data_IF_175661822576
#
_entry.id   IF_175661822576
#
_cell.length_a   1.000
_cell.length_b   1.000
_cell.length_c   1.000
_cell.angle_alpha   90.00
_cell.angle_beta   90.00
_cell.angle_gamma   90.00
#
_symmetry.space_group_name_H-M   'P 1'
#
loop_
_entity.id
_entity.type
_entity.pdbx_description
1 polymer ?
#
# COMPACT_ATOMS: atom_id res chain seq x y z
N UNK A 1 34.44 -31.81 -1.26
CA UNK A 1 34.54 -30.79 -0.70
C UNK A 1 34.02 -29.40 -0.67
N UNK A 2 33.94 -29.10 -1.91
CA UNK A 2 33.71 -27.39 -2.51
C UNK A 2 32.30 -26.95 -2.12
N UNK A 3 31.43 -28.11 -2.72
CA UNK A 3 29.99 -28.39 -3.26
C UNK A 3 29.57 -28.55 -1.77
N UNK A 4 30.04 -29.42 -0.85
CA UNK A 4 29.65 -29.70 0.40
C UNK A 4 29.41 -28.34 1.61
N UNK A 5 30.64 -27.90 1.33
CA UNK A 5 30.72 -26.27 1.89
C UNK A 5 29.78 -25.24 1.16
N UNK A 6 29.27 -25.06 -0.21
CA UNK A 6 27.80 -24.48 -0.33
C UNK A 6 26.79 -25.39 0.08
N UNK A 7 26.74 -26.15 0.14
CA UNK A 7 25.25 -27.12 0.90
C UNK A 7 24.85 -26.53 1.77
N UNK A 8 25.59 -26.28 3.04
CA UNK A 8 25.61 -26.20 4.29
C UNK A 8 24.64 -24.51 4.62
N UNK A 9 25.21 -23.63 3.94
CA UNK A 9 24.50 -22.21 3.94
C UNK A 9 23.19 -22.13 3.37
N UNK A 10 22.73 -22.74 2.07
CA UNK A 10 21.88 -23.09 1.27
C UNK A 10 21.06 -24.13 1.78
N UNK A 11 20.98 -24.50 2.91
CA UNK A 11 20.48 -25.73 3.73
C UNK A 11 19.56 -25.32 5.02
N UNK A 12 20.78 -24.03 5.75
CA UNK A 12 20.46 -23.16 6.83
C UNK A 12 19.12 -22.13 6.50
N UNK A 13 19.56 -21.68 5.30
CA UNK A 13 18.77 -20.74 4.47
C UNK A 13 17.03 -21.18 4.43
N UNK A 14 17.19 -22.46 3.87
CA UNK A 14 15.94 -23.29 3.52
C UNK A 14 15.15 -23.63 4.98
N UNK A 15 16.03 -24.09 6.29
CA UNK A 15 15.30 -24.11 7.27
C UNK A 15 14.77 -22.85 8.21
N UNK A 16 15.48 -21.75 8.19
CA UNK A 16 15.13 -20.75 8.42
C UNK A 16 13.77 -20.18 7.71
N UNK A 17 13.63 -20.38 6.46
CA UNK A 17 12.49 -20.04 5.58
C UNK A 17 11.85 -20.72 6.17
N UNK A 18 11.30 -22.25 6.26
CA UNK A 18 10.75 -22.90 6.58
C UNK A 18 10.00 -23.07 7.98
N UNK A 19 11.26 -22.39 8.82
CA UNK A 19 10.68 -22.24 10.06
C UNK A 19 9.78 -20.32 10.51
N UNK A 20 9.78 -19.62 9.46
CA UNK A 20 9.12 -18.48 9.28
C UNK A 20 7.54 -18.79 8.37
N UNK A 21 7.85 -19.97 7.86
CA UNK A 21 6.77 -20.04 6.86
C UNK A 21 5.56 -21.17 8.06
N UNK A 22 6.36 -21.91 8.93
CA UNK A 22 5.51 -22.04 9.88
C UNK A 22 4.80 -21.01 10.90
N UNK A 23 5.71 -19.72 11.48
CA UNK A 23 5.37 -18.86 12.18
C UNK A 23 3.82 -18.11 11.52
N UNK A 24 4.03 -18.09 9.95
CA UNK A 24 2.94 -17.21 9.44
C UNK A 24 2.01 -17.72 8.98
N UNK A 25 1.87 -19.37 9.57
CA UNK A 25 0.55 -20.14 9.30
C UNK A 25 0.02 -19.90 10.67
N UNK A 26 0.76 -19.72 11.58
CA UNK A 26 0.22 -19.33 13.23
C UNK A 26 -0.71 -18.03 12.95
N UNK A 27 -0.12 -16.90 12.39
CA UNK A 27 -0.33 -15.48 12.30
C UNK A 27 -1.50 -15.91 11.31
N UNK A 28 -1.62 -16.16 10.32
CA UNK A 28 -3.01 -16.76 9.26
C UNK A 28 -3.99 -16.59 10.21
N UNK A 29 -3.80 -17.95 11.16
CA UNK A 29 -4.95 -18.53 11.60
C UNK A 29 -5.30 -17.96 12.58
N UNK A 30 -4.14 -16.83 13.62
CA UNK A 30 -5.29 -15.85 14.27
C UNK A 30 -5.89 -14.66 13.94
N UNK A 31 -5.95 -14.51 12.59
CA UNK A 31 -6.64 -13.76 11.94
C UNK A 31 -5.55 -12.83 11.15
N UNK A 32 -4.60 -12.88 11.44
CA UNK A 32 -3.84 -11.42 10.71
C UNK A 32 -4.18 -11.49 9.17
N UNK A 33 -3.99 -10.49 8.62
CA UNK A 33 -3.79 -9.85 6.81
C UNK A 33 -2.34 -10.67 6.64
N UNK A 34 -2.88 -11.19 5.23
CA UNK A 34 -2.25 -12.53 4.33
C UNK A 34 -2.71 -12.05 2.87
N UNK A 35 -1.36 -12.02 2.13
CA UNK A 35 -1.46 -11.82 0.67
C UNK A 35 -1.44 -12.94 0.17
N UNK A 36 -1.63 -13.33 -1.22
CA UNK A 36 -1.74 -14.57 -2.25
C UNK A 36 -0.59 -14.62 -2.31
N UNK A 37 -0.12 -16.00 -3.08
CA UNK A 37 1.17 -16.11 -3.63
C UNK A 37 1.41 -15.21 -4.84
N UNK A 38 0.96 -14.61 -5.46
CA UNK A 38 1.61 -13.73 -6.83
C UNK A 38 1.28 -12.43 -6.27
N UNK A 39 0.65 -12.15 -5.68
CA UNK A 39 0.83 -10.68 -4.68
C UNK A 39 2.44 -11.07 -4.18
N UNK A 40 2.47 -11.60 -3.26
CA UNK A 40 3.76 -12.43 -2.41
C UNK A 40 4.78 -11.86 -3.48
N UNK A 41 4.89 -12.87 -4.24
CA UNK A 41 6.11 -13.29 -5.64
C UNK A 41 6.65 -11.50 -6.24
N UNK A 42 5.49 -11.01 -6.44
CA UNK A 42 5.23 -9.59 -7.10
C UNK A 42 5.93 -8.63 -6.24
N UNK A 43 5.26 -8.77 -5.21
CA UNK A 43 6.40 -7.96 -4.17
C UNK A 43 8.08 -8.38 -3.52
N UNK A 44 7.90 -9.55 -3.74
CA UNK A 44 9.01 -10.05 -3.25
C UNK A 44 10.04 -9.73 -4.41
N UNK A 45 9.87 -9.76 -5.33
CA UNK A 45 10.88 -9.37 -6.85
C UNK A 45 11.27 -7.81 -6.37
N UNK A 46 10.58 -6.78 -6.57
CA UNK A 46 10.41 -5.63 -6.67
C UNK A 46 11.46 -5.62 -4.93
N UNK A 47 11.10 -5.99 -3.94
CA UNK A 47 12.16 -6.02 -2.75
C UNK A 47 13.49 -6.45 -3.05
N UNK A 48 13.47 -7.60 -3.98
CA UNK A 48 14.66 -8.02 -4.27
C UNK A 48 15.51 -7.28 -5.12
N UNK A 49 14.91 -6.04 -5.86
CA UNK A 49 16.17 -5.14 -6.72
C UNK A 49 15.88 -3.64 -5.58
N UNK A 50 15.74 -3.83 -4.44
CA UNK A 50 15.77 -3.13 -3.53
C UNK A 50 15.07 -1.72 -3.67
N UNK A 51 13.62 -1.67 -4.48
CA UNK A 51 12.81 -0.74 -4.61
C UNK A 51 12.53 -0.31 -3.45
N UNK A 52 11.90 -0.33 -2.32
CA UNK A 52 11.51 -0.38 -1.30
C UNK A 52 12.35 0.15 -0.61
N UNK A 53 13.48 -0.13 -0.59
CA UNK A 53 14.82 1.00 -0.05
C UNK A 53 15.04 2.17 -0.71
N UNK A 54 14.93 1.93 -1.54
CA UNK A 54 15.65 3.51 -2.55
C UNK A 54 14.07 4.53 -2.76
N UNK A 55 13.18 4.10 -2.07
CA UNK A 55 11.94 4.92 -1.95
C UNK A 55 10.91 4.81 -2.71
N UNK A 56 10.37 3.39 -2.96
CA UNK A 56 8.64 2.86 -3.56
C UNK A 56 8.32 2.88 -2.27
N UNK A 57 7.13 2.81 -2.17
CA UNK A 57 6.20 2.49 -1.01
C UNK A 57 4.69 1.69 -1.66
N UNK A 58 4.46 0.36 -1.07
CA UNK A 58 3.28 -0.24 -0.94
C UNK A 58 2.20 0.66 -0.31
N UNK A 59 1.47 0.93 -0.83
CA UNK A 59 0.22 1.60 -0.62
C UNK A 59 -0.63 0.25 -1.06
N UNK A 60 -2.50 1.03 -1.50
CA UNK A 60 -3.30 0.82 -1.32
C UNK A 60 -3.97 -0.76 -0.56
N UNK A 61 -4.94 -1.46 -0.84
CA UNK A 61 -5.26 -2.31 0.22
C UNK A 61 -4.35 -3.43 0.47
N UNK A 62 -3.28 -3.66 0.26
CA UNK A 62 -2.15 -4.36 0.75
C UNK A 62 -1.72 -3.83 1.39
N UNK A 63 -0.87 -2.75 1.75
CA UNK A 63 -0.61 -1.91 2.38
C UNK A 63 -1.34 -1.30 4.06
N UNK A 64 -3.00 -1.50 3.75
CA UNK A 64 -3.77 -1.24 4.94
C UNK A 64 -3.57 -2.33 5.78
N UNK A 65 -3.56 -3.83 5.13
CA UNK A 65 -3.34 -5.16 5.94
C UNK A 65 -2.49 -5.04 6.36
N UNK A 66 -1.28 -4.59 5.81
CA UNK A 66 0.03 -4.74 6.31
C UNK A 66 -0.17 -3.87 7.48
N UNK A 67 -0.81 -2.57 7.50
CA UNK A 67 -0.68 -1.34 8.96
C UNK A 67 -1.30 -2.12 9.82
N UNK A 68 -2.58 -2.73 9.51
CA UNK A 68 -3.67 -3.61 10.57
C UNK A 68 -2.80 -4.00 11.23
N UNK A 69 -1.92 -5.23 10.98
CA UNK A 69 -0.94 -6.16 11.63
C UNK A 69 0.46 -5.55 12.28
N UNK A 70 0.86 -4.40 11.76
CA UNK A 70 1.90 -3.71 12.47
C UNK A 70 1.25 -3.11 13.93
N UNK A 71 0.13 -2.58 13.68
CA UNK A 71 -1.23 -2.76 15.07
C UNK A 71 -1.52 -3.47 16.01
N UNK A 72 -1.53 -4.71 15.81
CA UNK A 72 -2.09 -5.83 15.93
C UNK A 72 -3.76 -5.64 15.88
N UNK A 73 -4.34 -5.27 14.97
CA UNK A 73 -5.94 -4.85 14.75
C UNK A 73 -5.94 -6.56 13.73
N UNK A 74 -7.26 -6.99 13.79
CA UNK A 74 -8.06 -7.88 13.17
C UNK A 74 -9.06 -7.22 12.56
N UNK A 75 -9.54 -7.28 11.34
CA UNK A 75 -10.08 -7.22 10.15
C UNK A 75 -11.11 -8.35 9.51
N UNK A 76 -12.08 -8.11 8.94
CA UNK A 76 -13.01 -8.75 8.08
C UNK A 76 -11.64 -9.16 6.81
N UNK A 77 -11.24 -10.03 6.33
CA UNK A 77 -10.22 -10.58 5.24
C UNK A 77 -11.18 -9.62 4.03
N UNK A 78 -10.09 -8.87 3.49
CA UNK A 78 -10.52 -8.26 2.41
C UNK A 78 -9.49 -9.31 0.93
N UNK A 79 -10.32 -9.25 0.07
CA UNK A 79 -9.70 -9.37 -1.35
C UNK A 79 -8.95 -8.52 -2.22
N UNK A 80 -8.11 -8.28 -2.49
CA UNK A 80 -7.61 -7.25 -3.37
C UNK A 80 -6.63 -8.14 -4.12
N UNK A 81 -6.61 -7.70 -5.56
CA UNK A 81 -6.35 -8.34 -6.71
C UNK A 81 -4.95 -6.99 -7.50
N UNK A 82 -4.95 -6.25 -7.01
CA UNK A 82 -4.44 -5.01 -7.03
C UNK A 82 -2.98 -4.73 -6.19
N UNK A 83 -1.96 -4.45 -6.93
CA UNK A 83 -0.82 -4.21 -6.07
C UNK A 83 -0.75 -2.66 -6.52
N UNK A 84 -0.67 -1.39 -5.12
CA UNK A 84 -0.41 -0.42 -5.53
C UNK A 84 1.20 -0.09 -5.79
N UNK A 85 1.93 0.19 -6.45
CA UNK A 85 3.08 1.04 -5.72
C UNK A 85 2.96 2.26 -6.59
N UNK A 86 3.56 3.17 -5.21
CA UNK A 86 3.97 4.13 -5.12
C UNK A 86 5.77 4.83 -5.39
N UNK A 87 5.67 5.72 -6.25
CA UNK A 87 7.10 6.45 -6.48
C UNK A 87 6.69 8.11 -5.76
N UNK A 88 7.23 8.30 -4.80
CA UNK A 88 6.89 9.66 -4.41
C UNK A 88 8.37 10.65 -5.18
N UNK A 89 9.47 10.20 -5.00
CA UNK A 89 10.04 10.76 -6.20
C UNK A 89 11.73 9.95 -6.78
N UNK A 90 12.18 10.70 -7.26
CA UNK A 90 13.30 9.40 -8.33
C UNK A 90 14.30 8.71 -7.28
N UNK A 91 14.25 7.44 -7.56
CA UNK A 91 14.79 6.40 -6.82
C UNK A 91 16.61 6.33 -7.13
N UNK A 92 16.85 6.72 -5.99
CA UNK A 92 18.22 6.63 -5.94
C UNK A 92 19.22 5.76 -6.37
N UNK A 93 18.97 4.63 -7.83
CA UNK A 93 19.71 3.92 -7.90
C UNK A 93 20.32 3.92 -9.52
N UNK A 94 21.65 3.50 -9.80
CA UNK A 94 21.44 3.81 -11.58
C UNK A 94 21.85 2.43 -11.77
N UNK A 95 20.99 2.28 -12.74
CA UNK A 95 20.76 1.37 -13.46
C UNK A 95 19.80 -0.13 -13.15
N UNK A 96 18.61 0.63 -13.13
CA UNK A 96 17.10 -0.58 -12.67
C UNK A 96 16.86 -1.32 -14.13
N UNK A 97 16.57 -2.22 -14.02
CA UNK A 97 15.49 -2.95 -15.18
C UNK A 97 14.23 -2.05 -15.12
N UNK A 98 13.54 -2.30 -16.38
CA UNK A 98 12.25 -1.71 -16.58
C UNK A 98 11.65 -2.24 -15.30
N UNK A 99 10.93 -1.58 -15.08
CA UNK A 99 9.40 -2.04 -14.10
C UNK A 99 8.96 -3.20 -14.90
N UNK A 100 8.49 -3.32 -15.58
CA UNK A 100 7.69 -4.56 -16.23
C UNK A 100 9.15 -5.84 -15.90
N UNK A 101 10.18 -5.51 -16.27
CA UNK A 101 11.07 -7.05 -16.48
C UNK A 101 11.17 -7.32 -15.07
N UNK A 102 11.63 -6.21 -14.09
CA UNK A 102 11.31 -6.60 -12.51
C UNK A 102 10.18 -7.63 -11.77
N UNK A 103 8.64 -7.32 -12.98
CA UNK A 103 7.57 -7.83 -12.40
C UNK A 103 7.79 -9.16 -13.53
N UNK A 104 8.24 -9.63 -14.60
CA UNK A 104 8.67 -10.81 -14.94
C UNK A 104 9.63 -11.74 -14.70
N UNK A 105 10.32 -11.31 -13.94
CA UNK A 105 11.02 -12.43 -13.17
C UNK A 105 10.34 -13.27 -12.52
N UNK A 106 9.71 -12.82 -11.55
CA UNK A 106 8.23 -13.77 -10.74
C UNK A 106 7.98 -15.15 -11.38
N UNK A 107 8.21 -14.88 -12.78
CA UNK A 107 7.99 -16.43 -14.09
C UNK A 107 6.59 -15.80 -14.42
N UNK A 108 5.59 -14.97 -13.87
CA UNK A 108 4.09 -14.34 -14.10
C UNK A 108 4.59 -13.39 -15.24
N UNK A 109 3.76 -13.81 -16.25
CA UNK A 109 3.77 -13.06 -18.00
C UNK A 109 2.74 -11.95 -17.49
N UNK A 110 3.75 -10.85 -17.21
CA UNK A 110 2.79 -9.33 -17.24
C UNK A 110 3.23 -8.57 -18.38
N UNK A 111 1.66 -7.73 -18.70
CA UNK A 111 1.73 -6.89 -19.89
C UNK A 111 1.15 -5.58 -19.60
N UNK A 112 1.76 -4.52 -20.44
CA UNK A 112 1.17 -3.25 -19.84
C UNK A 112 -0.24 -3.51 -20.31
N UNK A 113 -0.91 -2.81 -19.52
CA UNK A 113 -2.65 -1.95 -19.70
C UNK A 113 -2.67 -1.32 -20.41
N UNK A 114 -3.48 -1.44 -21.74
CA UNK A 114 -3.53 -0.27 -22.88
C UNK A 114 -4.91 1.04 -22.33
N UNK A 115 -4.22 2.22 -22.58
CA UNK A 115 -4.97 3.12 -21.97
C UNK A 115 -6.40 2.79 -23.10
N UNK A 116 -7.71 3.29 -22.08
CA UNK A 116 -9.08 3.66 -22.98
C UNK A 116 -8.44 4.83 -24.31
N UNK A 117 -7.82 5.59 -24.09
CA UNK A 117 -7.08 6.54 -24.86
C UNK A 117 -5.70 5.99 -25.40
N UNK A 118 -5.72 5.68 -26.52
CA UNK A 118 -4.72 4.56 -27.35
C UNK A 118 -3.38 6.11 -27.41
N UNK A 119 -3.83 7.41 -27.45
CA UNK A 119 -3.21 8.27 -27.74
C UNK A 119 -1.64 8.52 -25.88
N UNK A 120 -2.59 7.94 -25.16
CA UNK A 120 -1.81 7.33 -23.32
C UNK A 120 -0.84 7.02 -23.48
N UNK A 121 0.06 7.07 -22.57
CA UNK A 121 1.07 5.85 -22.06
C UNK A 121 0.06 4.58 -20.91
N UNK A 122 0.44 3.46 -20.74
CA UNK A 122 0.20 2.50 -19.93
C UNK A 122 0.79 2.68 -18.64
N UNK A 123 -0.17 2.81 -17.29
CA UNK A 123 0.46 3.14 -16.15
C UNK A 123 0.13 1.89 -15.08
N UNK A 124 -0.35 0.71 -16.16
CA UNK A 124 -1.04 -0.45 -15.45
C UNK A 124 -0.07 -1.80 -15.86
N UNK A 125 0.44 -2.74 -15.10
CA UNK A 125 0.88 -3.96 -15.68
C UNK A 125 -0.20 -5.19 -14.77
N UNK A 126 -0.87 -5.81 -16.07
CA UNK A 126 -1.51 -7.25 -15.66
C UNK A 126 -1.09 -8.42 -15.44
N UNK A 127 -1.75 -9.39 -15.34
CA UNK A 127 -0.97 -10.92 -15.60
C UNK A 127 -1.57 -11.49 -16.51
N UNK A 128 -1.30 -11.81 -17.77
CA UNK A 128 -2.28 -12.42 -19.32
C UNK A 128 -3.37 -13.74 -18.46
N UNK A 129 -3.96 -13.55 -19.59
CA UNK A 129 -5.20 -14.58 -19.28
C UNK A 129 -6.11 -14.04 -18.72
N UNK A 130 -7.15 -15.18 -18.11
CA UNK A 130 -8.11 -14.91 -16.76
C UNK A 130 -7.24 -14.44 -15.66
N UNK A 131 -6.37 -13.78 -15.24
CA UNK A 131 -5.96 -13.70 -14.09
C UNK A 131 -6.48 -12.45 -13.70
N UNK A 132 -6.67 -11.69 -12.76
CA UNK A 132 -7.10 -10.63 -12.20
C UNK A 132 -5.74 -9.79 -11.45
N UNK A 133 -4.32 -10.61 -11.29
CA UNK A 133 -3.61 -9.73 -10.64
C UNK A 133 -3.24 -8.27 -11.70
N UNK A 134 -3.22 -7.32 -10.78
CA UNK A 134 -2.96 -5.92 -11.43
C UNK A 134 -2.01 -5.30 -10.50
N UNK A 135 -1.32 -4.87 -11.20
CA UNK A 135 0.18 -3.61 -10.71
C UNK A 135 0.22 -2.45 -10.96
N UNK A 136 -0.17 -1.59 -10.03
CA UNK A 136 -0.38 0.42 -10.73
C UNK A 136 0.64 0.91 -10.06
N UNK A 137 1.59 1.70 -11.49
CA UNK A 137 2.53 2.27 -11.05
C UNK A 137 1.93 3.88 -10.60
N UNK A 138 1.99 4.29 -9.32
CA UNK A 138 1.55 5.41 -8.82
C UNK A 138 2.31 6.61 -8.69
N UNK A 139 2.48 7.86 -8.63
CA UNK A 139 2.88 9.18 -8.31
C UNK A 139 2.05 10.69 -7.81
N UNK A 140 2.27 11.19 -6.77
CA UNK A 140 2.02 12.31 -6.37
C UNK A 140 1.62 13.37 -7.50
N UNK A 141 0.43 13.10 -7.80
CA UNK A 141 0.21 14.75 -8.66
C UNK A 141 0.07 15.97 -7.91
N UNK A 142 0.52 16.91 -8.96
CA UNK A 142 0.39 18.34 -8.72
C UNK A 142 -0.32 19.07 -8.20
N UNK A 143 -1.70 18.42 -8.42
CA UNK A 143 -3.26 18.92 -8.18
C UNK A 143 -4.48 17.89 -7.86
N UNK A 144 -5.27 18.25 -7.95
CA UNK A 144 -6.94 16.98 -7.95
C UNK A 144 -7.21 16.73 -8.97
N UNK A 145 -5.96 16.47 -10.01
CA UNK A 145 -5.81 16.02 -11.47
C UNK A 145 -5.28 14.32 -11.80
N UNK A 146 -5.65 13.72 -12.51
CA UNK A 146 -4.76 12.21 -12.73
C UNK A 146 -4.17 12.35 -13.30
N UNK A 147 -2.95 12.90 -13.87
CA UNK A 147 -1.90 12.70 -14.83
C UNK A 147 -1.67 11.77 -15.15
N UNK A 148 -0.75 11.44 -16.48
CA UNK A 148 0.34 10.59 -16.55
C UNK A 148 1.35 11.10 -16.73
N UNK A 149 2.50 10.72 -15.82
CA UNK A 149 3.83 11.21 -15.57
C UNK A 149 4.91 10.01 -15.89
N UNK A 150 5.96 10.79 -16.91
CA UNK A 150 7.07 9.84 -16.85
C UNK A 150 7.66 9.56 -16.05
N UNK A 151 8.00 7.97 -15.70
CA UNK A 151 8.92 7.50 -14.41
C UNK A 151 10.65 6.58 -15.42
N UNK A 152 11.64 7.79 -15.96
CA UNK A 152 12.22 7.40 -16.55
C UNK A 152 13.28 6.38 -16.30
N UNK A 153 13.75 6.10 -15.01
CA UNK A 153 14.31 5.89 -14.17
C UNK A 153 13.66 3.74 -13.99
N UNK A 154 12.51 3.43 -14.31
CA UNK A 154 11.48 2.24 -14.78
C UNK A 154 11.16 2.00 -16.21
N UNK A 155 11.59 2.69 -16.74
CA UNK A 155 10.92 2.77 -18.32
C UNK A 155 9.44 2.49 -18.00
N UNK A 156 8.71 3.23 -17.29
CA UNK A 156 7.50 3.07 -17.16
C UNK A 156 6.86 4.46 -17.04
N UNK A 157 5.81 4.91 -17.10
CA UNK A 157 4.27 5.51 -17.00
C UNK A 157 3.66 5.42 -15.76
N UNK A 158 3.33 6.49 -14.84
CA UNK A 158 2.89 5.92 -13.63
C UNK A 158 1.41 6.46 -13.57
N UNK A 159 0.53 6.81 -13.00
CA UNK A 159 -0.84 7.76 -12.94
C UNK A 159 -0.54 8.53 -11.55
N UNK A 160 -0.82 9.83 -12.01
CA UNK A 160 -0.61 10.63 -10.97
C UNK A 160 -2.25 10.45 -10.41
N UNK A 161 -1.81 10.90 -8.39
CA UNK A 161 -2.65 10.66 -8.15
C UNK A 161 -2.86 12.01 -7.08
N UNK A 162 -4.14 12.88 -7.04
CA UNK A 162 -4.45 13.95 -6.05
C UNK A 162 -3.53 13.35 -4.09
N UNK A 163 -3.60 14.10 -3.84
CA UNK A 163 -2.77 13.97 -2.34
C UNK A 163 -2.09 13.22 -1.86
N UNK A 164 -1.34 11.97 -3.31
CA UNK A 164 -0.22 10.92 -2.74
C UNK A 164 0.63 11.77 -2.55
N UNK A 165 1.21 13.04 -2.24
CA UNK A 165 2.63 13.38 -1.33
C UNK A 165 2.01 13.51 -0.05
N UNK A 166 0.67 13.64 0.50
CA UNK A 166 0.77 14.13 1.62
C UNK A 166 0.57 12.39 2.49
N UNK A 167 0.22 11.62 1.83
CA UNK A 167 0.34 10.03 2.15
C UNK A 167 1.57 9.65 2.29
N UNK A 168 2.50 9.82 0.91
CA UNK A 168 4.06 9.75 1.21
C UNK A 168 4.94 10.32 2.09
N UNK A 169 4.70 11.26 2.46
CA UNK A 169 5.55 12.33 3.49
C UNK A 169 6.35 11.55 4.71
N UNK A 170 5.26 10.73 5.02
CA UNK A 170 6.10 9.42 6.12
C UNK A 170 5.94 8.10 5.73
N UNK A 171 6.92 7.13 6.22
CA UNK A 171 6.93 5.99 6.01
C UNK A 171 7.67 5.02 7.33
N UNK A 172 7.20 3.91 6.70
CA UNK A 172 7.92 2.66 7.74
C UNK A 172 7.82 1.54 6.93
N UNK A 173 8.86 0.66 7.55
CA UNK A 173 9.53 -0.52 6.97
C UNK A 173 8.70 -1.44 7.56
N UNK A 174 7.28 -3.04 7.03
CA UNK A 174 6.62 -3.65 7.29
C UNK A 174 6.45 -5.01 6.68
N UNK A 175 6.58 -5.86 7.57
CA UNK A 175 6.26 -7.56 6.96
C UNK A 175 5.01 -7.31 6.34
N UNK A 176 4.97 -7.76 5.21
CA UNK A 176 3.73 -8.35 4.46
C UNK A 176 3.83 -10.03 4.53
N UNK A 177 2.89 -10.36 5.30
CA UNK A 177 2.58 -12.35 5.38
C UNK A 177 2.01 -12.81 4.43
N UNK A 178 2.98 -13.88 4.06
CA UNK A 178 2.10 -15.01 3.09
C UNK A 178 2.37 -16.39 3.12
N UNK A 179 1.41 -17.04 2.90
CA UNK A 179 2.15 -18.99 2.74
C UNK A 179 3.06 -19.16 2.49
N UNK A 180 3.51 -18.28 1.49
CA UNK A 180 5.14 -18.62 1.00
C UNK A 180 6.29 -17.90 1.85
N UNK A 181 6.06 -17.07 2.75
CA UNK A 181 7.24 -16.26 3.68
C UNK A 181 6.71 -15.38 3.89
N UNK A 182 7.82 -14.26 4.04
CA UNK A 182 7.53 -12.70 4.27
C UNK A 182 8.42 -11.69 3.74
N UNK A 183 7.76 -11.01 2.94
CA UNK A 183 8.54 -9.74 2.23
C UNK A 183 8.80 -8.38 3.34
N UNK A 184 9.96 -7.65 3.09
CA UNK A 184 9.52 -6.51 3.93
C UNK A 184 9.06 -5.10 3.34
N UNK A 185 8.32 -4.46 2.89
CA UNK A 185 8.11 -3.56 2.47
C UNK A 185 7.60 -2.10 2.65
N UNK A 186 8.27 -1.14 2.00
CA UNK A 186 7.61 0.52 2.78
C UNK A 186 6.23 1.01 2.35
N UNK A 187 5.58 1.24 3.55
CA UNK A 187 4.42 1.83 3.83
C UNK A 187 4.06 2.82 4.39
N UNK A 188 3.21 3.59 4.02
CA UNK A 188 2.43 4.64 4.96
C UNK A 188 2.66 4.83 6.39
N UNK A 189 3.03 5.47 7.19
CA UNK A 189 2.28 5.63 8.83
C UNK A 189 0.92 5.77 8.52
N UNK A 190 0.44 4.79 9.53
CA UNK A 190 -1.24 4.89 9.85
C UNK A 190 -2.19 5.90 9.63
N UNK A 191 -1.31 6.66 10.46
CA UNK A 191 -2.31 8.34 10.66
C UNK A 191 -2.66 8.84 9.93
N UNK A 192 -1.42 9.18 8.81
CA UNK A 192 -1.43 9.66 7.33
C UNK A 192 -2.05 8.52 6.08
N UNK A 193 -2.16 7.08 6.38
CA UNK A 193 -2.89 6.59 5.69
C UNK A 193 -4.54 6.50 6.13
N UNK A 194 -4.91 6.75 7.27
CA UNK A 194 -6.29 7.50 7.75
C UNK A 194 -6.60 8.68 6.88
N UNK A 195 -6.08 9.38 7.13
CA UNK A 195 -6.06 11.29 6.67
C UNK A 195 -6.68 11.08 5.46
N UNK A 196 -5.52 10.47 4.75
CA UNK A 196 -5.83 10.80 3.34
C UNK A 196 -6.73 9.64 3.11
N UNK A 197 -7.27 8.16 3.10
CA UNK A 197 -8.63 8.07 2.89
C UNK A 197 -9.96 8.95 3.27
N UNK A 198 -9.88 9.58 4.18
CA UNK A 198 -10.97 10.50 4.26
C UNK A 198 -10.86 11.65 3.01
N UNK A 199 -9.60 12.01 2.70
CA UNK A 199 -9.57 13.10 1.42
C UNK A 199 -10.04 12.30 0.25
N UNK A 200 -9.69 11.18 0.10
CA UNK A 200 -9.56 10.32 -1.28
C UNK A 200 -11.43 10.12 -1.34
N UNK A 201 -12.00 9.53 -0.42
CA UNK A 201 -13.21 9.05 -0.09
C UNK A 201 -14.09 10.20 -1.10
N UNK A 202 -13.75 11.60 -0.71
CA UNK A 202 -14.47 12.98 -1.38
C UNK A 202 -14.26 12.99 -2.38
N UNK A 203 -13.19 12.89 -3.04
CA UNK A 203 -12.61 12.84 -4.79
C UNK A 203 -13.15 11.57 -5.35
N UNK A 204 -13.64 10.42 -5.14
CA UNK A 204 -14.11 9.21 -5.67
C UNK A 204 -15.61 9.39 -6.10
N UNK A 205 -16.39 8.81 -7.30
CA UNK A 205 -17.31 8.82 -7.76
C UNK A 205 -18.57 8.09 -6.41
N UNK A 206 -19.63 9.21 -5.96
CA UNK A 206 -20.91 8.45 -5.37
C UNK A 206 -21.15 7.56 -5.67
N UNK A 207 -21.20 7.00 -6.65
CA UNK A 207 -21.65 5.77 -7.61
C UNK A 207 -21.53 4.81 -7.05
N UNK A 208 -19.62 4.83 -6.70
CA UNK A 208 -19.10 3.63 -6.61
C UNK A 208 -19.04 3.41 -5.00
N UNK A 209 -18.71 1.74 -4.82
CA UNK A 209 -18.73 1.57 -3.55
C UNK A 209 -16.99 1.58 -3.22
N UNK A 210 -16.22 2.20 -3.72
CA UNK A 210 -15.12 2.68 -2.94
C UNK A 210 -15.03 3.96 -1.98
N UNK A 211 -15.62 5.09 -2.21
CA UNK A 211 -15.74 6.01 -0.60
C UNK A 211 -16.74 5.12 0.66
N UNK A 212 -17.13 4.60 0.36
CA UNK A 212 -17.79 3.85 1.30
C UNK A 212 -16.64 2.72 1.97
N UNK A 213 -15.71 1.96 1.23
CA UNK A 213 -14.14 1.05 1.43
C UNK A 213 -13.05 2.09 2.07
N UNK A 214 -13.24 3.24 1.80
CA UNK A 214 -12.20 4.48 2.19
C UNK A 214 -12.83 4.53 3.25
N UNK A 215 -13.88 5.02 3.74
CA UNK A 215 -14.25 5.50 5.09
C UNK A 215 -13.99 4.39 5.80
N UNK A 216 -14.50 3.27 5.84
CA UNK A 216 -13.83 1.95 6.57
C UNK A 216 -12.76 2.44 7.14
N UNK A 217 -11.84 1.96 6.18
CA UNK A 217 -10.21 2.00 6.37
C UNK A 217 -9.95 3.08 7.38
N UNK A 218 -10.75 4.07 6.98
CA UNK A 218 -10.53 5.76 7.93
C UNK A 218 -10.50 4.95 9.21
N UNK A 219 -12.19 4.94 9.19
CA UNK A 219 -12.43 4.72 10.76
C UNK A 219 -11.89 3.53 11.50
N UNK A 220 -11.29 2.34 11.11
CA UNK A 220 -10.60 1.61 11.68
C UNK A 220 -9.40 1.90 12.32
N UNK A 221 -8.32 2.50 11.01
CA UNK A 221 -7.44 3.60 11.60
C UNK A 221 -6.88 4.12 12.86
N UNK A 222 -8.18 5.07 12.12
CA UNK A 222 -8.30 6.25 13.31
C UNK A 222 -8.45 5.41 15.00
N UNK A 223 -9.73 4.89 14.82
CA UNK A 223 -9.92 3.80 16.15
C UNK A 223 -8.87 3.18 16.94
N UNK A 224 -8.05 2.52 15.68
CA UNK A 224 -6.92 1.82 16.43
C UNK A 224 -5.62 2.61 16.92
N UNK A 225 -5.65 4.05 16.61
CA UNK A 225 -4.71 5.21 16.58
C UNK A 225 -5.11 5.58 17.65
N UNK A 226 -5.90 6.34 18.24
CA UNK A 226 -6.38 6.91 19.45
C UNK A 226 -6.10 6.57 20.94
N UNK A 227 -6.12 4.87 20.63
CA UNK A 227 -6.07 4.29 21.40
C UNK A 227 -4.32 3.76 21.96
N UNK A 228 -3.47 3.85 20.91
CA UNK A 228 -2.18 3.08 21.03
C UNK A 228 -1.00 4.26 20.78
N UNK A 229 -1.41 5.36 20.43
CA UNK A 229 -0.36 6.65 19.80
C UNK A 229 -1.29 7.72 20.30
N UNK A 230 -2.06 7.89 21.15
CA UNK A 230 -2.50 9.82 21.61
C UNK A 230 -1.76 10.83 20.74
N UNK A 231 -2.36 11.65 20.14
CA UNK A 231 -1.81 12.69 19.25
C UNK A 231 -1.37 12.46 17.52
N UNK A 232 -1.57 11.11 17.42
CA UNK A 232 -0.99 10.97 16.00
C UNK A 232 -1.81 11.24 15.24
N UNK A 233 -3.09 11.20 15.46
CA UNK A 233 -4.13 11.48 14.67
C UNK A 233 -4.58 13.13 14.52
N UNK A 234 -4.38 13.77 15.38
CA UNK A 234 -4.18 15.23 15.21
C UNK A 234 -2.27 15.74 14.43
N UNK A 235 -2.12 15.11 14.65
CA UNK A 235 -0.58 15.86 13.89
C UNK A 235 -0.79 15.35 12.19
N UNK A 236 -0.91 14.10 12.73
CA UNK A 236 -1.46 13.71 10.61
C UNK A 236 -2.39 15.21 9.93
N UNK A 237 -3.06 15.71 11.03
CA UNK A 237 -4.70 16.64 10.44
C UNK A 237 -3.63 17.73 10.68
N UNK A 238 -2.46 18.04 11.33
CA UNK A 238 -2.07 19.15 11.03
C UNK A 238 -1.22 19.08 9.59
N UNK A 239 -0.46 18.38 9.46
CA UNK A 239 0.05 17.83 8.24
C UNK A 239 -0.57 18.17 6.75
N UNK A 240 -1.77 18.12 6.62
CA UNK A 240 -2.71 18.03 5.28
C UNK A 240 -2.38 19.36 4.73
N UNK A 241 -2.55 19.74 3.49
CA UNK A 241 -2.66 20.97 2.78
C UNK A 241 -3.90 21.41 3.13
N UNK A 242 -3.62 22.57 2.69
CA UNK A 242 -4.96 23.36 2.92
C UNK A 242 -6.30 23.05 1.96
N UNK A 243 -5.72 22.69 0.36
CA UNK A 243 -7.21 22.15 -0.15
C UNK A 243 -7.36 21.00 0.24
N UNK A 244 -7.13 20.37 1.34
CA UNK A 244 -7.90 18.89 1.84
C UNK A 244 -8.46 19.24 3.12
N UNK A 245 -8.58 20.62 3.57
CA UNK A 245 -9.34 20.68 4.91
C UNK A 245 -10.93 20.13 4.54
N UNK A 246 -11.29 20.98 3.72
CA UNK A 246 -12.74 20.89 2.77
C UNK A 246 -13.19 19.41 3.17
N UNK A 247 -12.67 18.77 2.78
CA UNK A 247 -12.31 17.25 2.43
C UNK A 247 -12.83 16.49 3.07
N UNK A 248 -11.90 16.66 4.77
CA UNK A 248 -11.43 15.97 5.31
C UNK A 248 -12.87 16.56 6.25
N UNK A 249 -13.09 17.40 6.34
CA UNK A 249 -14.43 18.06 6.95
C UNK A 249 -15.92 17.43 6.83
N UNK A 250 -15.82 17.45 5.55
CA UNK A 250 -17.20 16.31 4.67
C UNK A 250 -17.08 14.88 4.92
N UNK A 251 -15.53 14.30 4.99
CA UNK A 251 -15.31 13.11 5.35
C UNK A 251 -16.00 12.54 6.79
N UNK A 252 -15.39 13.39 7.37
CA UNK A 252 -15.97 13.30 9.14
C UNK A 252 -17.76 13.00 9.14
N UNK A 253 -18.15 13.62 8.30
CA UNK A 253 -19.92 13.90 8.92
C UNK A 253 -20.11 12.48 8.06
N UNK A 254 -19.81 11.57 7.07
CA UNK A 254 -19.61 10.83 6.70
C UNK A 254 -19.19 9.44 7.29
N UNK A 255 -18.05 10.08 8.08
CA UNK A 255 -17.47 8.87 8.73
C UNK A 255 -18.35 8.35 10.39
N UNK A 256 -19.38 9.10 10.61
CA UNK A 256 -20.51 8.92 11.46
C UNK A 256 -20.90 7.25 11.34
N UNK A 257 -21.26 6.90 9.95
CA UNK A 257 -22.17 5.71 9.88
C UNK A 257 -20.95 4.46 10.09
N UNK A 258 -19.58 4.70 10.55
CA UNK A 258 -18.21 3.87 10.61
C UNK A 258 -17.36 3.58 11.84
N UNK A 259 -17.50 5.04 12.59
CA UNK A 259 -16.78 5.28 13.56
C UNK A 259 -18.28 5.11 14.35
N UNK A 260 -18.19 4.60 15.62
CA UNK A 260 -19.60 5.10 16.50
C UNK A 260 -19.12 6.03 17.46
N UNK A 261 -20.20 6.53 18.24
CA UNK A 261 -20.43 7.82 18.48
C UNK A 261 -20.08 8.03 19.83
N UNK A 262 -19.35 6.57 20.62
CA UNK A 262 -19.14 6.02 21.71
C UNK A 262 -17.30 6.38 21.34
N UNK A 263 -17.00 6.34 20.36
CA UNK A 263 -15.67 6.16 20.33
C UNK A 263 -14.82 8.16 20.31
N UNK A 264 -15.49 8.60 21.73
CA UNK A 264 -15.11 10.08 22.09
C UNK A 264 -13.75 10.46 21.71
N UNK A 265 -12.46 9.80 22.69
CA UNK A 265 -11.23 10.23 21.65
C UNK A 265 -11.08 10.25 20.33
N UNK A 266 -11.71 9.23 19.51
CA UNK A 266 -11.54 9.55 18.17
C UNK A 266 -12.10 10.84 17.44
N UNK A 267 -13.76 10.94 18.04
CA UNK A 267 -14.24 12.40 17.87
C UNK A 267 -13.35 13.62 18.13
N UNK A 268 -12.80 13.19 19.30
CA UNK A 268 -12.25 15.07 19.89
C UNK A 268 -10.53 14.76 19.31
N UNK A 269 -9.91 13.83 18.47
CA UNK A 269 -8.64 13.99 17.43
C UNK A 269 -9.04 14.40 16.34
N UNK A 270 -10.55 14.38 15.76
CA UNK A 270 -10.93 15.15 14.32
C UNK A 270 -11.31 16.09 14.91
N UNK A 271 -11.93 16.51 15.72
CA UNK A 271 -13.08 18.24 16.00
C UNK A 271 -11.83 18.85 15.93
N UNK A 272 -10.05 18.65 16.33
CA UNK A 272 -9.22 19.47 16.82
C UNK A 272 -8.96 20.56 15.66
N UNK A 273 -9.27 19.69 14.25
CA UNK A 273 -8.73 20.51 12.62
C UNK A 273 -10.32 20.42 12.04
N UNK A 274 -11.57 20.48 12.49
CA UNK A 274 -13.08 21.02 11.60
C UNK A 274 -13.33 21.97 11.82
#
# INVERSE_FOLDING_TARGET
>A
PAVIARLQPLRKRIEEANATIARVRVLARAGFATVDRKTYSTLASLHNYRLFRVGAVLIGSHAFGALLNALGVKTVPYTTEDVDIARPEALALPELPSFLDMLRETGIEFFEVPALNRRQHPTSFKEGGSSRLRVDLLVPSPGECYPIISVPELEAHAKGLPYLSYLLGDSQEVPVLSPLGVVLVRVPVPERYAIHKLVVSQLRSKSSAKPAKDLRQAATLIEALVERFPGAVEDALSAIPKSAVNHVRRAAGALSRYLPASAEVAWEALKSHA
#
